data_IF_480169907460
#
_entry.id   IF_480169907460
#
_cell.length_a   1.000
_cell.length_b   1.000
_cell.length_c   1.000
_cell.angle_alpha   90.00
_cell.angle_beta   90.00
_cell.angle_gamma   90.00
#
_symmetry.space_group_name_H-M   'P 1'
#
loop_
_entity.id
_entity.type
_entity.pdbx_description
1 polymer ?
#
# COMPACT_ATOMS: atom_id res chain seq x y z
N UNK A 1 1.43 -4.84 41.32
CA UNK A 1 2.95 -6.16 41.06
C UNK A 1 2.83 -7.04 40.68
N UNK A 2 1.72 -7.70 41.01
CA UNK A 2 1.38 -9.11 40.63
C UNK A 2 0.41 -9.70 39.40
N UNK A 3 0.13 -8.29 39.03
CA UNK A 3 -0.46 -8.02 37.61
C UNK A 3 0.51 -7.51 36.10
N UNK A 4 1.49 -7.18 36.94
CA UNK A 4 2.98 -6.65 36.25
C UNK A 4 3.75 -7.45 35.93
N UNK A 5 3.73 -8.75 36.96
CA UNK A 5 4.52 -9.54 36.28
C UNK A 5 4.07 -10.72 35.40
N UNK A 6 2.74 -10.94 35.19
CA UNK A 6 1.57 -11.15 34.14
C UNK A 6 1.70 -10.67 32.90
N UNK A 7 2.24 -9.27 33.29
CA UNK A 7 2.59 -8.72 31.51
C UNK A 7 1.55 -7.52 31.71
N UNK A 8 0.84 -7.28 32.18
CA UNK A 8 0.22 -6.05 32.31
C UNK A 8 0.95 -5.25 32.66
N UNK A 9 1.89 -4.18 31.43
CA UNK A 9 2.42 -2.99 32.12
C UNK A 9 1.75 -1.76 32.42
N UNK A 10 0.41 -1.71 31.95
CA UNK A 10 -0.10 -0.33 32.72
C UNK A 10 -0.27 -0.18 33.35
N UNK A 11 -0.62 -1.10 34.67
CA UNK A 11 -0.93 -0.87 36.03
C UNK A 11 0.19 -0.40 36.76
N UNK A 12 -0.18 0.70 37.81
CA UNK A 12 0.52 2.10 38.58
C UNK A 12 -0.02 1.94 39.63
N UNK A 13 0.82 2.07 40.36
CA UNK A 13 0.66 2.60 41.98
C UNK A 13 -0.04 3.87 42.11
N UNK A 14 -1.04 3.53 42.78
CA UNK A 14 -1.71 5.29 43.18
C UNK A 14 -2.19 4.95 44.70
N UNK A 15 -0.86 5.75 45.54
CA UNK A 15 -1.08 5.65 47.12
C UNK A 15 -0.32 7.16 47.08
N UNK A 16 -1.53 7.82 47.82
CA UNK A 16 -1.21 8.97 48.42
C UNK A 16 -0.82 9.06 50.08
N UNK A 17 0.60 8.39 50.42
CA UNK A 17 0.36 8.11 51.77
C UNK A 17 2.10 8.59 51.95
N UNK A 18 2.49 9.62 53.13
CA UNK A 18 4.06 10.04 53.07
C UNK A 18 4.95 9.07 53.73
N UNK A 19 4.86 7.85 53.23
CA UNK A 19 5.80 6.41 54.18
C UNK A 19 7.01 5.51 52.62
N UNK A 20 7.33 4.66 53.37
CA UNK A 20 8.57 4.06 52.93
C UNK A 20 7.72 3.33 51.04
N UNK A 21 6.33 2.68 51.54
CA UNK A 21 5.62 2.58 50.89
C UNK A 21 5.03 3.13 49.31
N UNK A 22 4.99 4.68 49.72
CA UNK A 22 4.27 5.23 48.70
C UNK A 22 6.01 5.57 47.70
N UNK A 23 7.12 5.60 48.89
CA UNK A 23 8.64 6.03 47.73
C UNK A 23 8.76 4.74 46.54
N UNK A 24 9.05 3.25 47.37
CA UNK A 24 8.56 2.16 46.99
C UNK A 24 7.22 2.00 45.68
N UNK A 25 6.62 2.59 45.51
CA UNK A 25 5.09 2.49 44.61
C UNK A 25 5.60 3.58 43.55
N UNK A 26 6.18 4.67 43.71
CA UNK A 26 6.91 5.69 42.95
C UNK A 26 8.28 4.72 42.41
N UNK A 27 8.96 4.36 42.58
CA UNK A 27 9.92 3.76 41.94
C UNK A 27 9.24 2.37 41.42
N UNK A 28 8.63 1.80 41.35
CA UNK A 28 7.92 0.84 40.84
C UNK A 28 7.33 1.18 39.24
N UNK A 29 6.42 2.33 39.39
CA UNK A 29 5.79 3.02 38.19
C UNK A 29 7.00 3.52 37.52
N UNK A 30 7.70 3.99 37.98
CA UNK A 30 9.07 3.96 36.68
C UNK A 30 9.65 3.18 35.94
N UNK A 31 10.22 2.24 37.38
CA UNK A 31 10.45 1.03 36.71
C UNK A 31 9.66 0.41 35.55
N UNK A 32 8.36 0.27 35.39
CA UNK A 32 7.16 0.40 34.40
C UNK A 32 7.26 1.08 33.69
N UNK A 33 7.25 2.34 33.52
CA UNK A 33 7.69 3.16 32.26
C UNK A 33 8.92 3.00 31.76
N UNK A 34 10.16 2.70 32.29
CA UNK A 34 10.91 1.81 31.68
C UNK A 34 11.09 0.97 30.92
N UNK A 35 10.61 0.00 31.40
CA UNK A 35 10.36 -1.48 30.53
C UNK A 35 9.44 -1.29 29.47
N UNK A 36 8.12 -0.56 29.32
CA UNK A 36 7.52 0.00 28.46
C UNK A 36 8.42 0.76 27.19
N UNK A 37 9.32 1.31 27.60
CA UNK A 37 9.84 2.30 26.58
C UNK A 37 10.75 1.08 26.15
N UNK A 38 11.49 0.09 26.76
CA UNK A 38 12.56 -0.62 26.39
C UNK A 38 11.57 -1.64 25.41
N UNK A 39 10.27 -2.09 25.85
CA UNK A 39 9.70 -3.10 25.01
C UNK A 39 9.40 -2.07 23.53
N UNK A 40 9.49 -1.44 23.50
CA UNK A 40 8.33 -0.24 22.50
C UNK A 40 10.17 -0.10 21.30
N UNK A 41 11.25 -0.02 22.33
CA UNK A 41 12.44 0.38 21.64
C UNK A 41 12.78 -1.28 20.80
N UNK A 42 12.53 -2.53 21.77
CA UNK A 42 12.95 -3.50 20.96
C UNK A 42 12.01 -3.85 19.96
N UNK A 43 10.93 -3.66 19.81
CA UNK A 43 9.77 -3.99 18.91
C UNK A 43 10.29 -3.05 17.31
N UNK A 44 10.34 -1.62 17.49
CA UNK A 44 11.17 -0.95 16.60
C UNK A 44 12.06 -1.54 15.86
N UNK A 45 13.32 -1.84 16.77
CA UNK A 45 14.30 -2.28 16.74
C UNK A 45 14.35 -3.67 15.66
N UNK A 46 13.49 -4.95 16.23
CA UNK A 46 12.91 -6.29 15.23
C UNK A 46 12.51 -5.72 13.98
N UNK A 47 11.20 -5.00 13.87
CA UNK A 47 10.63 -4.28 12.56
C UNK A 47 11.72 -3.55 11.22
N UNK A 48 12.62 -2.89 12.39
CA UNK A 48 13.75 -2.25 10.78
C UNK A 48 14.60 -3.11 10.42
N UNK A 49 14.86 -4.36 11.38
CA UNK A 49 15.62 -5.22 11.37
C UNK A 49 15.02 -6.31 10.21
N UNK A 50 13.75 -6.08 10.00
CA UNK A 50 12.74 -7.12 9.19
C UNK A 50 13.35 -6.30 7.86
N UNK A 51 12.94 -5.40 7.77
CA UNK A 51 12.84 -4.48 6.86
C UNK A 51 13.85 -4.22 6.04
N UNK A 52 15.07 -4.28 6.67
CA UNK A 52 16.57 -4.72 6.19
C UNK A 52 16.56 -5.94 5.63
N UNK A 53 16.75 -6.73 6.41
CA UNK A 53 16.42 -8.12 6.00
C UNK A 53 15.54 -8.62 4.65
N UNK A 54 13.99 -7.89 4.44
CA UNK A 54 13.48 -8.00 3.45
C UNK A 54 14.21 -7.42 1.88
N UNK A 55 14.47 -6.26 2.37
CA UNK A 55 15.47 -5.33 1.68
C UNK A 55 16.64 -5.68 0.86
N UNK A 56 17.74 -6.46 1.92
CA UNK A 56 19.10 -7.11 1.13
C UNK A 56 18.39 -8.42 0.31
N UNK A 57 17.66 -9.15 0.58
CA UNK A 57 16.55 -10.28 0.05
C UNK A 57 16.38 -9.74 -1.35
N UNK A 58 15.79 -8.76 -1.47
CA UNK A 58 14.77 -7.89 -2.53
C UNK A 58 16.26 -7.44 -3.56
N UNK A 59 17.24 -6.94 -2.96
CA UNK A 59 18.77 -7.11 -3.98
C UNK A 59 19.29 -7.36 -4.33
N UNK A 60 19.25 -9.10 -3.99
CA UNK A 60 19.97 -10.28 -4.42
C UNK A 60 19.07 -10.52 -5.81
N UNK A 61 18.04 -10.37 -6.14
CA UNK A 61 17.22 -10.27 -7.54
C UNK A 61 18.73 -9.19 -8.58
N UNK A 62 19.15 -9.23 -9.05
CA UNK A 62 19.83 -8.97 -10.22
C UNK A 62 18.80 -8.35 -10.95
N UNK A 63 18.35 -6.90 -11.04
CA UNK A 63 17.30 -6.31 -11.74
C UNK A 63 17.61 -6.26 -13.46
N UNK A 64 19.13 -5.99 -13.83
CA UNK A 64 20.10 -6.52 -14.76
C UNK A 64 19.85 -7.43 -15.56
N UNK A 65 19.93 -8.69 -14.49
CA UNK A 65 20.12 -10.01 -15.64
C UNK A 65 18.26 -10.46 -15.80
N UNK A 66 17.01 -10.02 -15.14
CA UNK A 66 16.28 -10.25 -15.17
C UNK A 66 15.55 -9.40 -16.68
N UNK A 67 16.15 -8.10 -17.00
CA UNK A 67 16.14 -7.50 -18.01
C UNK A 67 16.56 -7.92 -19.06
N UNK A 68 17.71 -8.48 -19.29
CA UNK A 68 18.33 -8.94 -20.19
C UNK A 68 18.16 -10.45 -21.03
N UNK A 69 17.20 -11.24 -19.72
CA UNK A 69 16.59 -12.48 -19.98
C UNK A 69 14.98 -11.67 -20.74
N UNK A 70 14.92 -10.75 -20.14
CA UNK A 70 13.16 -10.55 -20.90
C UNK A 70 13.41 -9.89 -22.49
N UNK A 71 14.32 -9.11 -22.61
CA UNK A 71 14.60 -8.70 -23.63
C UNK A 71 14.94 -9.75 -24.94
N UNK A 72 16.28 -10.91 -24.19
CA UNK A 72 16.53 -11.78 -25.18
C UNK A 72 15.20 -12.25 -25.99
N UNK A 73 13.98 -12.86 -24.57
CA UNK A 73 12.60 -13.33 -25.11
C UNK A 73 12.05 -12.72 -25.94
N UNK A 74 11.82 -10.99 -25.47
CA UNK A 74 10.91 -10.37 -26.88
C UNK A 74 12.54 -10.50 -27.94
N UNK A 75 13.53 -10.20 -27.94
CA UNK A 75 14.36 -10.45 -29.36
C UNK A 75 13.77 -11.89 -29.85
N UNK A 76 13.78 -12.94 -29.64
CA UNK A 76 13.27 -14.24 -30.02
C UNK A 76 11.86 -14.38 -30.61
N UNK A 77 10.87 -13.33 -29.66
CA UNK A 77 9.68 -13.52 -30.19
C UNK A 77 9.64 -12.92 -31.45
N UNK A 78 10.16 -11.34 -31.42
CA UNK A 78 10.17 -10.64 -33.09
C UNK A 78 10.85 -11.39 -34.00
N UNK A 79 11.75 -12.47 -34.02
CA UNK A 79 12.59 -13.28 -35.20
C UNK A 79 11.27 -14.13 -35.79
N UNK A 80 10.42 -14.83 -35.05
CA UNK A 80 9.17 -15.75 -34.99
C UNK A 80 8.04 -15.14 -35.31
N UNK A 81 7.91 -13.62 -35.48
CA UNK A 81 6.64 -12.62 -35.30
C UNK A 81 5.60 -12.63 -34.45
N UNK A 82 6.27 -13.16 -33.44
CA UNK A 82 4.82 -13.73 -32.50
C UNK A 82 4.43 -12.20 -31.49
N UNK A 83 3.98 -10.90 -32.23
CA UNK A 83 3.66 -9.64 -31.92
C UNK A 83 2.71 -9.84 -30.36
N UNK A 84 2.45 -10.78 -30.13
CA UNK A 84 1.39 -10.98 -28.78
C UNK A 84 2.33 -10.95 -27.80
N UNK A 85 3.20 -12.08 -28.00
CA UNK A 85 4.62 -12.37 -27.17
C UNK A 85 5.29 -11.16 -27.00
N UNK A 86 5.68 -10.78 -27.86
CA UNK A 86 6.59 -9.40 -27.74
C UNK A 86 6.00 -8.18 -26.88
N UNK A 87 4.55 -7.91 -27.06
CA UNK A 87 3.71 -7.11 -26.41
C UNK A 87 3.93 -7.34 -24.71
N UNK A 88 3.48 -8.59 -24.58
CA UNK A 88 3.30 -9.40 -22.93
C UNK A 88 4.77 -9.34 -22.61
N UNK A 89 5.99 -9.42 -23.38
CA UNK A 89 7.20 -9.10 -22.42
C UNK A 89 7.33 -7.90 -22.63
N UNK A 90 7.24 -7.11 -23.11
CA UNK A 90 7.69 -5.45 -23.20
C UNK A 90 6.54 -5.16 -21.85
N UNK A 91 5.50 -4.97 -21.56
CA UNK A 91 4.85 -5.22 -20.78
C UNK A 91 5.59 -5.46 -19.22
N UNK A 92 5.65 -6.74 -19.16
CA UNK A 92 6.31 -7.37 -18.07
C UNK A 92 7.38 -6.52 -17.51
N UNK A 93 8.21 -5.89 -18.68
CA UNK A 93 9.68 -5.52 -18.59
C UNK A 93 9.36 -4.05 -17.73
N UNK A 94 8.69 -3.64 -18.77
CA UNK A 94 8.10 -2.29 -18.45
C UNK A 94 7.33 -2.12 -16.87
N UNK A 95 6.70 -3.06 -15.94
CA UNK A 95 6.41 -3.37 -14.62
C UNK A 95 7.71 -3.27 -13.78
N UNK A 96 8.59 -4.55 -14.55
CA UNK A 96 9.90 -4.82 -13.34
C UNK A 96 10.73 -2.68 -13.15
N UNK A 97 10.47 -2.59 -14.46
CA UNK A 97 11.36 -1.48 -14.46
C UNK A 97 10.72 -0.47 -14.06
N UNK A 98 9.73 -0.44 -13.65
CA UNK A 98 9.31 0.47 -12.64
C UNK A 98 8.81 0.09 -10.95
N UNK A 99 8.60 -0.81 -10.51
CA UNK A 99 8.50 -1.97 -9.81
C UNK A 99 9.45 -1.79 -8.99
N UNK A 100 11.04 -2.42 -9.50
CA UNK A 100 12.54 -2.50 -9.11
C UNK A 100 13.23 -1.06 -9.09
N UNK A 101 12.44 0.20 -9.54
CA UNK A 101 12.91 1.67 -9.89
C UNK A 101 14.26 2.38 -8.14
N UNK A 102 15.43 1.46 -8.24
CA UNK A 102 16.23 1.75 -7.14
C UNK A 102 16.18 2.40 -5.96
N UNK A 103 14.93 1.87 -5.03
CA UNK A 103 14.92 2.65 -3.79
C UNK A 103 13.68 4.22 -3.95
N UNK A 104 13.25 4.28 -4.55
CA UNK A 104 12.67 5.72 -5.18
C UNK A 104 11.01 5.05 -4.51
N UNK A 105 10.67 5.58 -3.22
CA UNK A 105 9.41 5.54 -2.37
C UNK A 105 8.30 5.89 -3.38
N UNK A 106 8.65 7.73 -4.38
CA UNK A 106 7.48 8.10 -4.96
C UNK A 106 8.18 7.90 -6.45
N UNK A 107 6.96 8.07 -7.00
CA UNK A 107 7.07 8.18 -8.86
C UNK A 107 6.15 9.26 -9.16
N UNK A 108 6.11 9.38 -10.53
CA UNK A 108 5.46 10.49 -11.18
C UNK A 108 3.77 9.68 -11.65
N UNK A 109 2.53 10.56 -11.48
CA UNK A 109 1.44 10.00 -11.77
C UNK A 109 1.75 9.07 -12.89
N UNK A 110 2.09 9.42 -13.94
CA UNK A 110 2.22 8.49 -15.69
C UNK A 110 3.20 7.31 -15.23
N UNK A 111 3.69 7.13 -14.48
CA UNK A 111 4.91 6.09 -14.32
C UNK A 111 3.82 5.12 -13.44
N UNK A 112 3.04 5.47 -12.59
CA UNK A 112 2.07 5.03 -11.59
C UNK A 112 0.83 4.75 -12.62
N UNK A 113 0.30 5.23 -13.49
CA UNK A 113 -0.72 4.45 -14.76
C UNK A 113 -0.10 3.53 -15.46
N UNK A 114 1.23 4.15 -16.29
CA UNK A 114 2.04 3.28 -16.85
C UNK A 114 2.34 1.94 -16.73
N UNK A 115 2.48 1.77 -15.31
CA UNK A 115 2.36 0.07 -13.92
C UNK A 115 1.37 -0.53 -14.61
N UNK A 116 -0.21 0.28 -14.17
CA UNK A 116 -1.00 -0.06 -13.79
C UNK A 116 -1.60 -0.82 -15.24
N UNK A 117 -1.39 0.18 -16.05
CA UNK A 117 -1.89 -0.36 -17.55
C UNK A 117 -0.83 -1.69 -17.78
N UNK A 118 0.13 -1.57 -17.66
CA UNK A 118 0.89 -2.90 -17.84
C UNK A 118 0.70 -3.94 -17.25
N UNK A 119 0.07 -4.03 -16.09
CA UNK A 119 -0.37 -4.79 -15.56
C UNK A 119 -2.06 -5.74 -15.87
N UNK A 120 -2.73 -4.64 -16.21
CA UNK A 120 -4.41 -4.65 -16.67
C UNK A 120 -4.02 -5.14 -18.05
N UNK A 121 -3.24 -5.15 -18.89
CA UNK A 121 -3.18 -5.72 -20.37
C UNK A 121 -2.66 -7.46 -20.04
N UNK A 122 -1.33 -7.45 -18.84
CA UNK A 122 -0.91 -8.92 -19.05
C UNK A 122 -2.48 -9.91 -17.93
N UNK A 123 -3.07 -9.16 -17.41
CA UNK A 123 -4.54 -9.96 -16.67
C UNK A 123 -5.14 -10.30 -18.01
N UNK A 124 -5.79 -9.37 -18.61
CA UNK A 124 -6.28 -9.52 -19.84
C UNK A 124 -5.79 -10.27 -20.61
N UNK A 125 -5.12 -10.64 -20.96
CA UNK A 125 -4.74 -12.15 -21.72
C UNK A 125 -4.62 -12.81 -20.69
N UNK A 126 -4.63 -13.07 -19.25
CA UNK A 126 -4.51 -14.25 -18.33
C UNK A 126 -6.36 -14.79 -18.60
N UNK A 127 -7.13 -13.67 -18.77
CA UNK A 127 -8.51 -13.71 -18.32
C UNK A 127 -9.68 -13.53 -19.31
N UNK A 128 -9.01 -13.01 -20.45
CA UNK A 128 -9.45 -13.04 -21.52
C UNK A 128 -10.51 -12.26 -21.48
N UNK A 129 -11.83 -12.62 -21.98
CA UNK A 129 -13.14 -11.47 -22.27
C UNK A 129 -13.92 -11.57 -20.86
N UNK A 130 -13.52 -12.11 -19.75
CA UNK A 130 -13.89 -11.82 -18.34
C UNK A 130 -13.13 -10.67 -17.39
N UNK A 131 -12.05 -10.44 -17.86
CA UNK A 131 -11.80 -8.87 -17.65
C UNK A 131 -11.76 -7.75 -18.99
N UNK A 132 -12.79 -6.97 -18.50
CA UNK A 132 -12.69 -5.56 -19.43
C UNK A 132 -12.05 -4.85 -18.38
N UNK A 133 -11.59 -3.48 -18.98
CA UNK A 133 -11.41 -2.10 -18.13
C UNK A 133 -10.87 -0.75 -19.05
N UNK A 134 -11.16 -0.09 -18.66
CA UNK A 134 -11.02 1.20 -18.91
C UNK A 134 -10.31 2.26 -17.84
N UNK A 135 -9.41 3.50 -18.68
CA UNK A 135 -8.75 4.07 -17.61
C UNK A 135 -8.75 5.28 -18.29
N UNK A 136 -8.84 6.30 -17.17
CA UNK A 136 -9.26 7.49 -17.76
C UNK A 136 -8.49 8.83 -16.27
N UNK A 137 -7.31 9.07 -17.38
CA UNK A 137 -6.40 10.40 -16.51
C UNK A 137 -6.26 11.50 -17.09
N UNK A 138 -6.54 12.72 -16.25
CA UNK A 138 -6.40 13.90 -16.72
C UNK A 138 -4.87 13.55 -16.75
N UNK A 139 -4.59 14.82 -17.83
CA UNK A 139 -3.24 14.73 -18.28
C UNK A 139 -2.81 15.92 -17.59
N UNK A 140 -3.46 17.14 -16.79
CA UNK A 140 -2.52 17.60 -15.57
C UNK A 140 -2.14 17.50 -14.46
N UNK A 141 -2.64 16.27 -14.45
CA UNK A 141 -1.96 15.22 -13.01
C UNK A 141 -0.40 14.14 -13.15
N UNK A 142 -0.40 14.13 -14.65
CA UNK A 142 0.81 13.26 -15.13
C UNK A 142 2.28 13.11 -14.99
N UNK A 143 2.65 14.78 -14.33
CA UNK A 143 3.59 15.65 -13.20
C UNK A 143 3.58 15.75 -11.84
N UNK A 144 2.50 15.04 -11.37
CA UNK A 144 1.98 14.97 -9.91
C UNK A 144 2.55 13.56 -9.29
N UNK A 145 3.37 13.78 -7.97
CA UNK A 145 4.03 12.86 -7.39
C UNK A 145 3.35 11.91 -6.40
N UNK A 146 3.46 10.85 -6.86
CA UNK A 146 2.45 9.81 -6.06
C UNK A 146 3.27 8.72 -4.89
N UNK A 147 3.02 7.87 -4.03
CA UNK A 147 3.54 7.02 -3.59
C UNK A 147 3.89 5.84 -4.45
N UNK A 148 4.48 5.07 -4.92
CA UNK A 148 5.32 4.14 -5.79
C UNK A 148 3.78 2.76 -5.51
N UNK A 149 3.31 1.81 -6.40
CA UNK A 149 2.73 0.88 -6.32
C UNK A 149 1.47 1.11 -5.40
N UNK A 150 0.83 2.85 -5.44
CA UNK A 150 -0.43 2.65 -4.87
C UNK A 150 -1.94 2.35 -5.01
N UNK A 151 -1.64 2.08 -6.78
CA UNK A 151 -3.46 1.75 -7.27
C UNK A 151 -2.74 -0.11 -7.43
N UNK A 152 -1.64 -0.18 -7.91
CA UNK A 152 -1.70 -1.67 -7.63
C UNK A 152 -2.23 -2.48 -6.44
N UNK A 153 -2.32 -2.55 -5.55
CA UNK A 153 -3.45 -3.20 -4.56
C UNK A 153 -4.40 -3.22 -4.59
N UNK A 154 -5.26 -2.06 -4.82
CA UNK A 154 -6.41 -1.63 -5.42
C UNK A 154 -7.40 -2.60 -6.78
N UNK A 155 -6.26 -2.22 -7.65
CA UNK A 155 -6.32 -3.43 -8.79
C UNK A 155 -6.83 -4.53 -8.68
N UNK A 156 -5.74 -4.77 -8.19
CA UNK A 156 -5.75 -6.62 -7.73
C UNK A 156 -6.90 -7.08 -6.85
N UNK A 157 -7.32 -5.90 -6.22
CA UNK A 157 -8.45 -6.29 -4.83
C UNK A 157 -9.62 -6.15 -5.87
N UNK A 158 -9.52 -5.15 -6.76
CA UNK A 158 -10.95 -5.50 -8.09
C UNK A 158 -10.75 -6.57 -8.56
N UNK A 159 -10.18 -6.96 -9.48
CA UNK A 159 -9.41 -8.51 -10.10
C UNK A 159 -9.87 -9.63 -9.50
N UNK A 160 -9.05 -10.08 -8.17
CA UNK A 160 -9.12 -11.07 -7.37
C UNK A 160 -10.55 -11.60 -6.79
N UNK A 161 -10.87 -10.07 -6.03
CA UNK A 161 -12.00 -10.36 -5.16
C UNK A 161 -13.50 -10.35 -5.64
N UNK A 162 -13.36 -9.20 -6.93
CA UNK A 162 -14.26 -8.78 -7.21
C UNK A 162 -14.99 -9.40 -8.77
N UNK A 163 -13.96 -9.29 -10.08
CA UNK A 163 -14.22 -9.49 -11.09
C UNK A 163 -13.96 -11.59 -11.19
N UNK A 164 -13.02 -11.97 -10.75
CA UNK A 164 -12.62 -13.58 -10.85
C UNK A 164 -14.21 -13.90 -10.24
N UNK A 165 -14.43 -13.57 -8.76
CA UNK A 165 -15.56 -14.31 -8.37
C UNK A 165 -17.25 -14.20 -8.76
N UNK A 166 -17.34 -12.94 -9.82
CA UNK A 166 -18.40 -12.79 -10.64
C UNK A 166 -18.51 -13.97 -11.50
N UNK A 167 -19.88 -14.03 -12.03
CA UNK A 167 -20.09 -14.66 -13.04
C UNK A 167 -20.43 -13.95 -14.27
N UNK A 168 -19.64 -14.27 -15.12
CA UNK A 168 -19.95 -13.68 -16.93
C UNK A 168 -18.29 -12.84 -16.64
N UNK A 169 -18.78 -11.85 -17.52
CA UNK A 169 -17.38 -10.43 -17.83
C UNK A 169 -17.91 -9.51 -16.08
N UNK A 170 -16.87 -9.06 -16.26
CA UNK A 170 -16.42 -7.75 -15.22
C UNK A 170 -15.72 -6.54 -15.70
N UNK A 171 -16.37 -5.26 -14.74
CA UNK A 171 -15.54 -4.10 -15.45
C UNK A 171 -14.78 -3.38 -14.91
N UNK A 172 -13.69 -2.77 -14.30
CA UNK A 172 -12.99 -1.99 -13.82
C UNK A 172 -12.44 -0.83 -14.58
N UNK A 173 -13.03 0.13 -13.56
CA UNK A 173 -12.62 1.47 -14.16
C UNK A 173 -11.91 2.42 -13.15
N UNK A 174 -10.73 3.11 -13.92
CA UNK A 174 -9.50 3.77 -12.86
C UNK A 174 -10.23 4.85 -13.45
N UNK A 175 -9.79 6.00 -12.59
CA UNK A 175 -10.08 7.48 -12.58
C UNK A 175 -8.73 8.07 -11.93
N UNK A 176 -7.79 8.84 -12.50
CA UNK A 176 -7.07 9.97 -11.70
C UNK A 176 -7.64 11.27 -12.19
N UNK A 177 -8.59 11.95 -11.37
CA UNK A 177 -8.92 13.27 -11.99
C UNK A 177 -8.91 14.74 -10.84
N UNK A 178 -8.38 15.45 -11.67
CA UNK A 178 -8.21 16.95 -10.71
C UNK A 178 -9.03 17.36 -9.64
N UNK A 179 -9.29 17.16 -8.46
CA UNK A 179 -10.36 17.66 -7.53
C UNK A 179 -10.04 19.21 -6.92
N UNK A 180 -11.32 19.20 -6.11
CA UNK A 180 -11.45 21.01 -5.72
C UNK A 180 -10.07 21.11 -4.83
N UNK A 181 -9.46 22.69 -4.96
CA UNK A 181 -8.85 22.66 -3.94
C UNK A 181 -7.47 22.44 -3.91
N UNK A 182 -6.94 22.19 -5.46
CA UNK A 182 -5.31 21.53 -5.79
C UNK A 182 -5.45 20.12 -5.07
N UNK A 183 -6.37 19.06 -5.02
CA UNK A 183 -6.13 17.97 -4.67
C UNK A 183 -6.74 17.33 -6.05
N UNK A 184 -6.12 15.67 -6.01
CA UNK A 184 -6.42 14.37 -6.95
C UNK A 184 -7.23 13.41 -6.61
N UNK A 185 -7.68 13.03 -6.83
CA UNK A 185 -8.87 11.70 -6.47
C UNK A 185 -8.55 10.50 -7.89
N UNK A 186 -8.03 9.32 -7.14
CA UNK A 186 -7.87 8.29 -7.79
C UNK A 186 -9.14 7.34 -7.26
N UNK A 187 -9.94 7.17 -8.28
CA UNK A 187 -10.76 6.26 -8.20
C UNK A 187 -10.60 4.80 -8.46
N UNK A 188 -10.64 3.49 -8.43
CA UNK A 188 -10.69 2.27 -8.31
C UNK A 188 -12.01 1.23 -8.09
N UNK A 189 -12.71 1.47 -9.04
CA UNK A 189 -14.32 0.63 -9.76
C UNK A 189 -14.43 -0.36 -10.11
N UNK A 190 -14.73 -1.74 -9.57
CA UNK A 190 -15.43 -2.74 -10.05
C UNK A 190 -16.98 -3.47 -10.07
N UNK A 191 -17.40 -4.06 -11.30
CA UNK A 191 -18.95 -4.46 -11.29
C UNK A 191 -18.94 -5.36 -10.52
N UNK A 192 -17.98 -6.74 -10.17
CA UNK A 192 -17.83 -7.37 -9.13
C UNK A 192 -18.53 -7.93 -7.87
N UNK A 193 -18.15 -8.86 -7.23
CA UNK A 193 -19.04 -9.72 -6.18
C UNK A 193 -19.43 -8.35 -5.04
N UNK A 194 -18.64 -7.47 -5.12
CA UNK A 194 -18.96 -6.48 -3.76
C UNK A 194 -18.93 -6.83 -2.63
N UNK A 195 -19.39 -6.00 -1.48
CA UNK A 195 -19.22 -6.87 -0.57
C UNK A 195 -20.56 -5.73 0.38
N UNK A 196 -21.08 -6.65 1.62
CA UNK A 196 -21.87 -6.15 2.38
C UNK A 196 -21.72 -4.68 3.14
N UNK A 197 -22.64 -3.69 2.99
CA UNK A 197 -22.50 -2.74 3.45
C UNK A 197 -21.99 -2.15 4.97
N UNK A 198 -22.19 -3.35 5.65
CA UNK A 198 -21.87 -3.72 7.24
C UNK A 198 -19.99 -3.65 7.12
N UNK A 199 -20.03 -4.68 6.43
CA UNK A 199 -17.78 -4.91 6.15
C UNK A 199 -17.42 -3.16 5.40
N UNK A 200 -18.17 -3.06 4.13
CA UNK A 200 -17.77 -1.45 3.83
C UNK A 200 -17.21 -0.42 4.73
N UNK A 201 -18.46 -0.36 5.87
CA UNK A 201 -18.52 0.40 6.80
C UNK A 201 -17.16 0.45 8.04
N UNK A 202 -17.02 -0.92 8.24
CA UNK A 202 -16.38 -1.55 9.30
C UNK A 202 -14.77 -1.49 8.84
N UNK A 203 -14.58 -1.26 7.48
CA UNK A 203 -13.22 -1.14 6.63
C UNK A 203 -13.06 0.28 6.58
N UNK A 204 -14.01 0.72 6.53
CA UNK A 204 -13.71 2.41 6.69
C UNK A 204 -13.84 3.11 8.02
N UNK A 205 -14.02 2.48 9.22
CA UNK A 205 -13.99 2.69 10.54
C UNK A 205 -12.25 2.62 10.69
N UNK A 206 -11.78 1.47 10.18
CA UNK A 206 -10.22 1.04 10.33
C UNK A 206 -9.69 1.34 10.04
N UNK A 207 -9.92 2.51 8.58
CA UNK A 207 -9.03 3.45 7.80
C UNK A 207 -8.95 4.32 8.06
N UNK A 208 -10.23 5.36 9.24
CA UNK A 208 -10.35 6.11 10.29
C UNK A 208 -9.37 6.20 11.29
N UNK A 209 -9.81 4.90 11.52
CA UNK A 209 -9.20 5.04 13.46
C UNK A 209 -7.13 4.61 13.25
N UNK A 210 -6.65 5.73 14.42
CA UNK A 210 -5.37 5.38 14.36
C UNK A 210 -4.50 3.76 14.97
N UNK A 211 -5.87 3.48 15.32
CA UNK A 211 -4.58 2.06 15.98
C UNK A 211 -4.04 1.16 15.28
N UNK A 212 -3.13 0.41 16.16
CA UNK A 212 -2.30 -0.66 15.52
C UNK A 212 -2.86 -1.69 14.82
N UNK A 213 -2.77 -2.47 13.70
CA UNK A 213 -3.51 -3.47 12.94
C UNK A 213 -3.59 -4.85 14.02
N UNK A 214 -4.17 -5.46 14.06
CA UNK A 214 -4.50 -7.05 14.52
C UNK A 214 -4.31 -7.25 13.25
N UNK A 215 -3.57 -9.01 13.14
CA UNK A 215 -2.85 -9.22 12.04
C UNK A 215 -3.58 -10.50 11.14
N UNK A 216 -4.88 -10.08 11.16
CA UNK A 216 -5.92 -10.55 10.00
C UNK A 216 -6.45 -9.75 9.02
N UNK A 217 -6.20 -8.44 9.07
CA UNK A 217 -7.20 -7.38 8.06
C UNK A 217 -6.17 -6.91 6.79
N UNK A 218 -6.83 -6.75 5.66
CA UNK A 218 -7.22 -6.38 4.28
C UNK A 218 -5.49 -6.12 4.11
N UNK A 219 -4.15 -6.39 4.11
CA UNK A 219 -2.91 -6.09 3.80
C UNK A 219 -2.75 -4.81 3.07
N UNK A 220 -3.53 -4.82 1.99
CA UNK A 220 -3.27 -3.76 0.86
C UNK A 220 -3.79 -2.19 0.91
N UNK A 221 -4.75 -2.63 1.15
CA UNK A 221 -5.43 -1.06 1.73
C UNK A 221 -4.58 0.07 3.29
N UNK A 222 -4.64 -1.21 3.86
CA UNK A 222 -3.96 -0.94 5.29
C UNK A 222 -2.68 0.07 4.59
N UNK A 223 -1.75 -0.88 4.01
CA UNK A 223 -0.10 -0.50 3.34
C UNK A 223 -0.36 0.93 2.99
N UNK A 224 -1.45 1.00 1.92
CA UNK A 224 -1.39 2.25 0.93
C UNK A 224 -1.93 3.63 2.10
N UNK A 225 -2.75 3.05 3.06
CA UNK A 225 -3.01 4.34 4.27
C UNK A 225 -1.55 4.40 4.77
N UNK A 226 -0.91 3.44 5.47
CA UNK A 226 0.27 4.02 6.01
C UNK A 226 1.39 4.57 4.76
N UNK A 227 1.33 4.66 3.91
CA UNK A 227 2.14 5.26 3.61
C UNK A 227 1.49 6.90 2.84
N UNK A 228 0.33 6.67 2.50
CA UNK A 228 0.18 8.04 2.62
C UNK A 228 -0.09 9.11 4.45
N UNK A 229 -0.48 8.43 5.10
CA UNK A 229 0.03 8.96 6.03
C UNK A 229 1.77 9.66 6.24
N UNK A 230 2.19 8.87 5.61
CA UNK A 230 3.85 9.01 6.06
C UNK A 230 4.45 10.55 5.12
N UNK A 231 3.20 10.51 3.94
CA UNK A 231 3.78 11.32 3.10
C UNK A 231 2.78 12.92 3.22
N UNK A 232 1.70 12.66 4.18
CA UNK A 232 0.71 13.47 3.74
C UNK A 232 0.14 14.12 5.34
N UNK A 233 0.66 13.40 5.96
CA UNK A 233 -0.07 13.67 7.45
C UNK A 233 -1.61 12.97 6.88
N UNK A 234 -2.20 14.01 8.00
CA UNK A 234 -3.44 13.78 8.09
C UNK A 234 -4.19 14.22 6.08
N UNK A 235 -3.53 14.82 5.63
CA UNK A 235 -4.15 15.82 4.55
C UNK A 235 -4.72 14.61 3.71
N UNK A 236 -5.22 13.27 3.81
CA UNK A 236 -5.76 12.52 3.01
C UNK A 236 -7.00 12.28 3.52
N UNK A 237 -7.32 11.65 2.37
CA UNK A 237 -8.90 10.58 2.90
C UNK A 237 -8.75 8.89 1.92
N UNK A 238 -8.93 8.01 2.13
CA UNK A 238 -9.51 6.94 1.63
C UNK A 238 -10.84 6.31 2.23
N UNK A 239 -11.30 5.60 1.17
CA UNK A 239 -12.78 5.29 1.53
C UNK A 239 -13.09 4.18 0.61
N UNK A 240 -13.49 3.51 1.64
CA UNK A 240 -15.14 2.52 0.62
C UNK A 240 -15.92 2.04 -0.01
N UNK A 241 -16.46 2.31 -0.51
CA UNK A 241 -17.86 1.86 -1.23
C UNK A 241 -18.50 0.70 -1.99
N UNK A 242 -19.51 -0.36 -1.44
CA UNK A 242 -19.21 -1.06 -1.94
C UNK A 242 -21.10 -1.66 -1.55
N UNK A 243 -21.56 -2.91 -2.77
CA UNK A 243 -22.90 -3.35 -2.50
C UNK A 243 -22.66 -4.36 -2.97
N UNK A 244 -23.45 -5.83 -2.03
CA UNK A 244 -23.38 -7.08 -2.54
C UNK A 244 -23.99 -7.49 -4.16
N UNK A 245 -23.24 -7.53 -4.93
CA UNK A 245 -23.49 -8.17 -5.98
C UNK A 245 -23.53 -6.78 -6.97
N UNK A 246 -23.11 -5.59 -6.98
CA UNK A 246 -23.01 -4.43 -7.45
C UNK A 246 -21.48 -4.26 -7.98
N UNK A 247 -20.50 -4.50 -7.14
CA UNK A 247 -19.72 -4.68 -6.83
C UNK A 247 -18.55 -3.53 -5.50
N UNK A 248 -17.43 -2.74 -5.92
CA UNK A 248 -16.50 -1.95 -4.93
C UNK A 248 -16.08 -1.05 -5.51
N UNK A 249 -16.25 0.41 -5.09
CA UNK A 249 -15.11 1.60 -5.23
C UNK A 249 -14.45 1.98 -4.18
N UNK A 250 -13.30 2.20 -4.51
CA UNK A 250 -12.44 2.24 -3.67
C UNK A 250 -11.77 3.80 -4.04
N UNK A 251 -11.72 5.01 -3.61
CA UNK A 251 -11.67 6.68 -3.54
C UNK A 251 -10.28 6.56 -2.69
N UNK A 252 -9.34 7.36 -3.74
CA UNK A 252 -8.15 7.99 -2.32
C UNK A 252 -8.37 9.24 -2.76
N UNK A 253 -8.41 10.36 -2.12
CA UNK A 253 -8.11 12.01 -2.36
C UNK A 253 -6.93 12.12 -1.36
N UNK A 254 -5.73 13.05 -2.13
CA UNK A 254 -4.48 13.23 -1.82
C UNK A 254 -4.28 14.94 -2.33
N UNK A 255 -3.39 15.61 -1.62
CA UNK A 255 -3.30 16.54 -2.48
C UNK A 255 -2.36 16.80 -3.72
N UNK A 256 -2.40 17.62 -4.14
CA UNK A 256 -1.42 17.65 -5.99
C UNK A 256 0.05 18.35 -5.29
N UNK A 257 0.81 17.31 -5.79
CA UNK A 257 2.24 17.90 -5.27
C UNK A 257 3.32 17.27 -6.68
N UNK A 258 3.96 18.61 -6.99
CA UNK A 258 4.91 18.23 -7.93
C UNK A 258 6.53 17.89 -7.69
N UNK A 259 6.56 18.28 -6.12
CA UNK A 259 7.48 18.09 -5.62
C UNK A 259 7.87 16.79 -4.81
N UNK A 260 9.39 16.13 -5.45
CA UNK A 260 9.44 15.16 -4.55
C UNK A 260 10.56 15.32 -3.37
N UNK A 261 10.17 15.86 -2.48
CA UNK A 261 9.99 15.71 -1.11
C UNK A 261 11.17 14.76 -0.95
N UNK A 262 12.64 15.43 -0.84
CA UNK A 262 13.62 14.00 -0.54
C UNK A 262 13.38 13.85 0.77
N UNK A 263 12.72 12.72 1.29
CA UNK A 263 12.93 12.00 1.81
C UNK A 263 14.25 11.75 2.57
N UNK A 264 14.97 12.85 2.72
CA UNK A 264 16.55 12.68 3.37
C UNK A 264 16.69 11.86 4.75
N UNK A 265 16.89 11.06 5.25
CA UNK A 265 18.13 10.48 5.57
C UNK A 265 18.58 11.68 5.54
N UNK A 266 19.80 12.66 6.77
CA UNK A 266 20.60 13.33 6.79
C UNK A 266 21.38 12.36 7.39
N UNK A 267 22.38 12.35 6.63
CA UNK A 267 23.68 11.38 7.56
C UNK A 267 24.09 13.00 8.19
N UNK A 268 23.53 12.81 9.58
CA UNK A 268 24.54 13.57 10.35
C UNK A 268 26.08 13.00 10.61
N UNK A 269 26.70 13.74 9.43
CA UNK A 269 28.44 13.63 9.63
C UNK A 269 29.04 13.57 11.33
#
# INVERSE_FOLDING_TARGET
MREAASGNLAVRFDGNYKDEVSELGYGFNHMLVQIESLVDMVYVEQKNKRMAELKVLQEQIKPHFLYNTLDTISWMAREYKADDIVRLVDALTNMFRIGLSKGRDYIKVEQEIKYVSNYLYIQKIRYGPKLNYELFVDDGLNQCVVPKLMLQPLVENAIYHGIKTKRGQGHLIIRCESAADNWMEFTVEDDGAGMTREKAEQINALLNEHSRLEENQSFGLFYIKERLRIRYGDKFCVRVTSELGEGTKVTILIPQSVDVLEGGYRDEK
#
